data_IF_369716425211
#
_entry.id   IF_369716425211
#
_cell.length_a   1.000
_cell.length_b   1.000
_cell.length_c   1.000
_cell.angle_alpha   90.00
_cell.angle_beta   90.00
_cell.angle_gamma   90.00
#
_symmetry.space_group_name_H-M   'P 1'
#
loop_
_entity.id
_entity.type
_entity.pdbx_description
1 polymer ?
#
# COMPACT_ATOMS: atom_id res chain seq x y z
N UNK A 1 -64.87 -15.00 -0.56
CA UNK A 1 -63.94 -15.57 -0.12
C UNK A 1 -62.30 -14.72 -0.06
N UNK A 2 -62.01 -13.79 0.41
CA UNK A 2 -60.98 -13.23 0.45
C UNK A 2 -59.80 -13.86 0.23
N UNK A 3 -58.85 -14.27 -0.33
CA UNK A 3 -57.74 -14.74 -0.39
C UNK A 3 -56.96 -13.62 0.34
N UNK A 4 -56.25 -13.73 1.17
CA UNK A 4 -55.09 -12.47 2.29
C UNK A 4 -53.89 -13.66 1.81
N UNK A 5 -52.79 -12.55 0.86
CA UNK A 5 -52.05 -13.18 0.44
C UNK A 5 -50.62 -12.55 1.13
N UNK A 6 -49.82 -13.43 2.06
CA UNK A 6 -49.09 -13.63 3.02
C UNK A 6 -47.76 -13.12 2.54
N UNK A 7 -47.63 -11.77 2.52
CA UNK A 7 -46.10 -11.66 1.35
C UNK A 7 -45.14 -11.66 3.16
N UNK A 8 -44.64 -12.66 2.92
CA UNK A 8 -43.34 -13.18 3.61
C UNK A 8 -41.98 -12.40 3.27
N UNK A 9 -42.09 -11.43 4.79
CA UNK A 9 -41.09 -10.69 5.41
C UNK A 9 -39.64 -11.83 5.00
N UNK A 10 -38.83 -11.12 3.61
CA UNK A 10 -37.58 -11.66 3.28
C UNK A 10 -36.54 -11.18 4.38
N UNK A 11 -36.60 -11.90 6.12
CA UNK A 11 -35.52 -11.46 6.71
C UNK A 11 -34.51 -12.39 6.23
N UNK A 12 -32.99 -11.29 5.75
CA UNK A 12 -31.93 -11.66 5.05
C UNK A 12 -31.43 -12.22 6.59
N UNK A 13 -31.19 -13.90 6.20
CA UNK A 13 -29.95 -14.57 7.08
C UNK A 13 -28.83 -13.78 7.22
N UNK A 14 -28.47 -13.81 8.46
CA UNK A 14 -27.22 -13.33 9.07
C UNK A 14 -26.28 -13.81 7.98
N UNK A 15 -25.51 -13.26 7.20
CA UNK A 15 -24.23 -13.22 6.56
C UNK A 15 -23.48 -14.45 7.68
N UNK A 16 -22.91 -15.51 7.81
CA UNK A 16 -22.05 -16.07 8.48
C UNK A 16 -20.56 -15.53 7.72
N UNK A 17 -19.81 -14.90 8.23
CA UNK A 17 -18.49 -14.50 7.98
C UNK A 17 -17.93 -15.06 8.44
N UNK A 18 -16.94 -15.70 7.62
CA UNK A 18 -15.55 -16.78 8.44
C UNK A 18 -14.79 -15.74 8.51
N UNK A 19 -14.27 -15.91 10.03
CA UNK A 19 -13.14 -14.90 10.92
C UNK A 19 -12.06 -14.63 9.78
N UNK A 20 -11.03 -13.42 9.74
CA UNK A 20 -9.98 -12.69 9.33
C UNK A 20 -8.82 -13.91 9.60
N UNK A 21 -7.90 -14.24 8.97
CA UNK A 21 -6.68 -14.51 9.24
C UNK A 21 -5.34 -13.85 9.54
N UNK A 22 -5.49 -12.37 8.92
CA UNK A 22 -4.69 -11.46 9.36
C UNK A 22 -5.19 -10.44 10.15
N UNK A 23 -4.27 -9.71 10.78
CA UNK A 23 -4.65 -8.75 11.73
C UNK A 23 -5.03 -7.65 10.49
N UNK A 24 -4.54 -7.49 9.49
CA UNK A 24 -5.14 -6.19 8.67
C UNK A 24 -6.51 -7.02 8.04
N UNK A 25 -6.69 -8.04 7.93
CA UNK A 25 -8.31 -7.90 7.30
C UNK A 25 -8.84 -8.38 8.61
N UNK A 26 -9.08 -7.99 9.68
CA UNK A 26 -9.28 -8.20 10.76
C UNK A 26 -9.73 -6.85 11.00
N UNK A 27 -9.05 -5.86 10.50
CA UNK A 27 -9.27 -4.26 10.42
C UNK A 27 -10.03 -3.73 9.41
N UNK A 28 -10.14 -4.50 8.29
CA UNK A 28 -10.89 -4.48 7.22
C UNK A 28 -11.99 -4.59 7.10
N UNK A 29 -12.45 -5.49 8.31
CA UNK A 29 -13.76 -6.19 8.09
C UNK A 29 -14.09 -5.33 9.17
N UNK A 30 -14.18 -4.98 9.96
CA UNK A 30 -14.51 -4.00 11.38
C UNK A 30 -14.69 -2.68 10.34
N UNK A 31 -13.74 -2.23 9.76
CA UNK A 31 -14.10 -0.78 8.69
C UNK A 31 -15.40 -1.19 8.30
N UNK A 32 -15.39 -2.54 7.37
CA UNK A 32 -16.67 -2.66 6.84
C UNK A 32 -18.04 -2.36 6.95
N UNK A 33 -17.60 -3.43 8.53
CA UNK A 33 -19.51 -3.33 9.32
C UNK A 33 -19.66 -1.98 9.83
N UNK A 34 -18.75 -1.24 10.57
CA UNK A 34 -18.82 0.13 10.53
C UNK A 34 -19.41 0.81 9.22
N UNK A 35 -19.08 1.15 7.87
CA UNK A 35 -19.35 1.60 6.93
C UNK A 35 -21.12 1.36 6.72
N UNK A 36 -21.20 -0.11 6.82
CA UNK A 36 -22.30 -0.80 6.47
C UNK A 36 -23.06 -0.18 7.12
N UNK A 37 -23.05 0.05 8.51
CA UNK A 37 -23.94 0.06 9.86
C UNK A 37 -24.26 2.03 9.53
N UNK A 38 -23.21 2.39 8.90
CA UNK A 38 -23.25 4.15 8.90
C UNK A 38 -24.43 4.36 8.02
N UNK A 39 -23.83 3.39 6.62
CA UNK A 39 -24.85 3.92 5.55
C UNK A 39 -26.46 3.36 6.27
N UNK A 40 -26.99 2.38 6.81
CA UNK A 40 -27.80 2.25 7.47
C UNK A 40 -28.91 3.46 8.25
N UNK A 41 -27.44 3.60 9.00
CA UNK A 41 -28.32 4.83 9.86
C UNK A 41 -28.24 6.24 9.51
N UNK A 42 -27.29 6.62 8.01
CA UNK A 42 -27.81 7.55 7.75
C UNK A 42 -28.66 7.72 6.80
N UNK A 43 -29.46 6.63 5.54
CA UNK A 43 -30.33 6.05 5.36
C UNK A 43 -31.78 6.18 6.15
N UNK A 44 -31.77 6.07 7.28
CA UNK A 44 -32.61 5.79 8.21
C UNK A 44 -32.72 7.12 9.16
N UNK A 45 -31.84 8.00 8.86
CA UNK A 45 -31.46 9.33 9.80
C UNK A 45 -31.18 9.12 11.20
N UNK A 46 -30.77 8.10 11.55
CA UNK A 46 -30.78 7.98 12.71
C UNK A 46 -28.93 7.88 13.33
N UNK A 47 -28.49 8.41 12.22
CA UNK A 47 -26.96 9.02 12.12
C UNK A 47 -27.00 9.69 13.38
N UNK A 48 -25.60 9.40 14.35
CA UNK A 48 -25.13 10.54 15.35
C UNK A 48 -24.34 11.75 14.45
N UNK A 49 -24.55 12.82 15.01
CA UNK A 49 -23.57 14.00 14.55
C UNK A 49 -22.25 13.54 14.23
N UNK A 50 -21.67 13.07 15.27
CA UNK A 50 -20.15 12.51 14.73
C UNK A 50 -19.92 11.28 13.18
N UNK A 51 -21.02 10.67 12.89
CA UNK A 51 -20.97 10.21 11.97
C UNK A 51 -21.18 10.76 10.48
N UNK A 52 -22.04 11.53 10.78
CA UNK A 52 -22.40 12.60 9.32
C UNK A 52 -21.20 13.77 9.44
N UNK A 53 -20.72 14.07 10.27
CA UNK A 53 -19.72 15.08 9.76
C UNK A 53 -18.00 14.15 9.54
N UNK A 54 -18.12 12.50 9.74
CA UNK A 54 -16.61 11.79 9.54
C UNK A 54 -16.92 12.18 8.02
N UNK A 55 -18.57 11.94 7.38
CA UNK A 55 -18.78 11.05 6.28
C UNK A 55 -18.75 12.42 5.28
N UNK A 56 -19.26 13.72 5.85
CA UNK A 56 -18.94 15.16 5.46
C UNK A 56 -17.41 15.83 4.98
N UNK A 57 -16.82 15.18 5.98
CA UNK A 57 -15.72 15.48 5.80
C UNK A 57 -14.57 14.82 4.78
N UNK A 58 -14.93 13.66 4.58
CA UNK A 58 -14.40 12.91 3.71
C UNK A 58 -14.92 13.09 2.39
N UNK A 59 -15.74 13.74 2.17
CA UNK A 59 -16.68 13.93 1.00
C UNK A 59 -15.80 15.64 0.65
N UNK A 60 -15.49 16.19 1.26
CA UNK A 60 -14.96 17.81 0.75
C UNK A 60 -14.21 17.72 0.08
N UNK A 61 -13.76 18.55 -0.72
CA UNK A 61 -12.72 18.44 -1.62
C UNK A 61 -10.90 18.79 -1.14
N UNK A 62 -11.49 19.37 0.15
CA UNK A 62 -10.00 19.26 0.90
C UNK A 62 -9.36 17.75 1.28
N UNK A 63 -10.12 16.75 1.60
CA UNK A 63 -10.09 15.46 1.38
C UNK A 63 -9.41 14.82 0.21
N UNK A 64 -10.14 15.44 -1.17
CA UNK A 64 -9.72 14.38 -2.42
C UNK A 64 -8.62 15.54 -2.76
N UNK A 65 -7.83 16.89 -2.20
CA UNK A 65 -6.45 17.17 -2.64
C UNK A 65 -5.43 16.62 -1.60
N UNK A 66 -5.79 16.58 -0.33
CA UNK A 66 -4.69 15.73 0.54
C UNK A 66 -4.37 14.20 0.11
N UNK A 67 -5.77 13.45 -0.34
CA UNK A 67 -5.51 12.34 -0.75
C UNK A 67 -4.59 12.49 -2.37
N UNK A 68 -5.09 13.15 -3.19
CA UNK A 68 -4.17 13.36 -3.88
C UNK A 68 -2.71 13.68 -3.99
N UNK A 69 -2.57 14.49 -3.06
CA UNK A 69 -1.10 15.42 -2.56
C UNK A 69 -0.07 14.08 -1.71
N UNK A 70 -0.61 13.06 -0.98
CA UNK A 70 -0.65 11.75 -0.96
C UNK A 70 0.01 10.92 -1.78
N UNK A 71 -0.72 10.81 -2.81
CA UNK A 71 -0.49 9.94 -4.10
C UNK A 71 0.69 10.35 -4.91
N UNK A 72 0.96 11.98 -5.35
CA UNK A 72 1.84 12.37 -5.88
C UNK A 72 3.35 12.03 -5.08
N UNK A 73 3.27 12.46 -3.62
CA UNK A 73 4.31 11.76 -2.76
C UNK A 73 4.76 10.94 -2.90
N UNK A 74 3.90 9.66 -3.13
CA UNK A 74 4.22 8.43 -2.62
C UNK A 74 4.97 8.34 -4.40
N UNK A 75 4.62 8.73 -5.73
CA UNK A 75 4.86 8.69 -6.83
C UNK A 75 6.16 9.06 -7.04
N UNK A 76 6.83 10.56 -5.92
CA UNK A 76 7.97 11.14 -6.18
C UNK A 76 8.61 10.49 -5.18
N UNK A 77 8.52 9.72 -4.36
CA UNK A 77 9.25 8.95 -3.48
C UNK A 77 9.81 7.53 -3.95
N UNK A 78 8.62 6.59 -5.04
CA UNK A 78 9.08 5.84 -5.86
C UNK A 78 9.87 6.22 -6.94
N UNK A 79 10.16 7.42 -7.50
CA UNK A 79 10.82 7.99 -8.42
C UNK A 79 11.84 8.43 -8.18
N UNK A 80 12.35 8.65 -6.80
CA UNK A 80 13.60 9.40 -6.18
C UNK A 80 14.16 7.36 -6.05
N UNK A 81 13.48 6.76 -5.28
CA UNK A 81 13.88 5.76 -5.01
C UNK A 81 14.95 5.00 -6.03
N UNK A 82 13.83 5.21 -7.32
CA UNK A 82 14.47 4.58 -8.77
C UNK A 82 15.93 5.45 -9.31
N UNK A 83 15.50 6.53 -9.11
CA UNK A 83 16.99 7.61 -9.07
C UNK A 83 18.14 6.80 -8.76
N UNK A 84 18.44 6.83 -7.32
CA UNK A 84 19.26 6.42 -6.01
C UNK A 84 19.62 4.76 -6.73
N UNK A 85 18.96 3.87 -7.05
CA UNK A 85 19.08 2.69 -7.38
C UNK A 85 19.69 2.71 -8.72
N UNK A 86 19.20 3.29 -9.78
CA UNK A 86 19.80 3.64 -10.99
C UNK A 86 21.45 4.07 -10.84
N UNK A 87 21.70 4.88 -10.18
CA UNK A 87 22.72 5.75 -9.70
C UNK A 87 23.89 4.56 -9.22
N UNK A 88 23.48 4.00 -8.06
CA UNK A 88 24.23 2.39 -7.67
C UNK A 88 24.08 2.03 -8.77
N UNK A 89 23.64 1.24 -9.53
CA UNK A 89 23.75 0.12 -10.44
C UNK A 89 24.92 1.05 -11.70
N UNK A 90 24.75 2.28 -11.77
CA UNK A 90 25.49 3.16 -12.72
C UNK A 90 27.39 3.09 -12.46
N UNK A 91 27.06 3.23 -11.13
CA UNK A 91 27.95 3.22 -10.15
C UNK A 91 29.11 1.72 -10.34
N UNK A 92 28.35 1.11 -10.35
CA UNK A 92 28.98 -0.85 -10.43
C UNK A 92 29.33 -0.87 -11.87
N UNK A 93 28.55 -0.61 -13.02
CA UNK A 93 28.70 -0.84 -14.25
C UNK A 93 30.02 0.15 -14.60
N UNK A 94 30.01 1.17 -14.21
CA UNK A 94 31.75 2.25 -14.20
C UNK A 94 32.72 1.44 -13.90
N UNK A 95 33.03 1.01 -12.04
CA UNK A 95 33.78 0.18 -11.42
C UNK A 95 34.27 -1.29 -12.26
N UNK A 96 33.34 -1.67 -13.06
CA UNK A 96 33.33 -2.96 -13.43
C UNK A 96 34.25 -2.83 -15.07
N UNK A 97 33.79 -1.80 -15.69
CA UNK A 97 34.36 -1.18 -16.99
C UNK A 97 35.73 -0.72 -16.65
N UNK A 98 35.77 0.07 -15.58
CA UNK A 98 37.33 0.07 -15.21
C UNK A 98 38.25 -0.59 -14.99
N UNK A 99 37.65 -1.43 -14.09
CA UNK A 99 38.61 -2.86 -14.00
C UNK A 99 38.99 -3.42 -15.10
N UNK A 100 37.79 -3.91 -16.00
CA UNK A 100 38.31 -4.82 -17.25
C UNK A 100 39.12 -3.85 -18.28
N UNK A 101 39.00 -2.75 -18.56
CA UNK A 101 39.86 -1.52 -19.24
C UNK A 101 41.46 -1.92 -18.72
N UNK A 102 41.62 -1.57 -17.35
CA UNK A 102 42.81 -2.07 -16.44
C UNK A 102 43.56 -3.29 -16.90
N UNK A 103 42.51 -4.62 -16.70
CA UNK A 103 42.90 -6.21 -16.98
C UNK A 103 43.43 -6.09 -18.57
N UNK A 104 42.47 -5.58 -19.48
CA UNK A 104 42.93 -5.47 -21.04
C UNK A 104 44.07 -4.94 -21.17
N UNK A 105 44.50 -3.69 -20.54
CA UNK A 105 45.93 -2.50 -20.99
C UNK A 105 47.30 -3.39 -20.37
N UNK A 106 47.49 -4.26 -20.03
CA UNK A 106 48.25 -5.25 -19.29
C UNK A 106 49.11 -4.20 -17.94
N UNK A 107 48.06 -3.46 -17.15
CA UNK A 107 48.78 -3.26 -16.27
C UNK A 107 48.16 -3.74 -14.85
N UNK A 108 48.38 -4.87 -15.19
CA UNK A 108 47.54 -5.78 -14.10
C UNK A 108 48.64 -6.23 -13.12
N UNK A 109 49.72 -5.53 -12.41
CA UNK A 109 50.67 -5.79 -11.47
C UNK A 109 50.21 -6.36 -10.23
N UNK A 110 49.52 -7.22 -10.00
CA UNK A 110 49.92 -8.67 -8.90
C UNK A 110 50.08 -7.01 -7.34
N UNK A 111 48.87 -6.81 -7.13
CA UNK A 111 48.74 -6.49 -5.74
C UNK A 111 47.91 -7.89 -4.56
N UNK A 112 48.10 -9.17 -5.29
CA UNK A 112 47.73 -9.88 -3.63
C UNK A 112 49.09 -10.13 -3.27
N UNK A 113 49.11 -9.47 -1.90
CA UNK A 113 49.94 -9.51 -1.03
C UNK A 113 49.75 -11.21 -0.68
N UNK A 114 50.95 -12.24 -1.13
CA UNK A 114 51.08 -13.84 -0.62
C UNK A 114 52.41 -13.25 0.37
N UNK A 115 52.70 -13.68 1.84
CA UNK A 115 53.22 -13.45 2.38
C UNK A 115 54.76 -14.31 2.26
N UNK A 116 55.50 -14.23 1.29
CA UNK A 116 56.49 -15.40 1.80
C UNK A 116 57.85 -14.90 2.68
N UNK A 117 57.71 -15.59 3.62
CA UNK A 117 59.01 -15.74 4.80
C UNK A 117 59.94 -16.44 3.96
N UNK A 118 61.16 -15.57 4.03
CA UNK A 118 62.27 -16.23 3.94
C UNK A 118 62.96 -16.54 4.81
N UNK A 119 63.54 -17.68 5.21
CA UNK A 119 64.06 -18.43 5.73
C UNK A 119 65.68 -18.31 5.52
#
# INVERSE_FOLDING_TARGET
MVAKSNKQSSQKEPKSFRPALTPEGQENRMISLAMDLAEKQLREGTASAQVQVHFLKLGTEKARLERTKLEREIELMKAKREQIESAQRSEELFERAIAAMKQYSGNGTNEEMEDDEYV
#
